data_IF_836154008294
#
_entry.id   IF_836154008294
#
_cell.length_a   1.000
_cell.length_b   1.000
_cell.length_c   1.000
_cell.angle_alpha   90.00
_cell.angle_beta   90.00
_cell.angle_gamma   90.00
#
_symmetry.space_group_name_H-M   'P 1'
#
loop_
_entity.id
_entity.type
_entity.pdbx_description
1 polymer ?
#
# COMPACT_ATOMS: atom_id res chain seq x y z
N UNK A 1 4.88 2.82 10.92
CA UNK A 1 5.09 0.91 10.36
C UNK A 1 6.37 1.22 9.34
N UNK A 2 6.73 -0.18 9.62
CA UNK A 2 7.41 -0.69 8.12
C UNK A 2 6.10 -1.38 6.94
N UNK A 3 6.69 -0.86 6.29
CA UNK A 3 5.80 -0.78 4.79
C UNK A 3 5.02 -1.95 4.32
N UNK A 4 5.77 -3.03 4.66
CA UNK A 4 5.29 -4.53 4.61
C UNK A 4 4.18 -4.85 5.25
N UNK A 5 4.36 -4.12 5.92
CA UNK A 5 3.39 -4.63 7.51
C UNK A 5 2.22 -4.15 7.53
N UNK A 6 2.15 -2.84 6.53
CA UNK A 6 0.71 -2.40 6.14
C UNK A 6 -0.10 -3.43 5.12
N UNK A 7 0.76 -4.00 4.86
CA UNK A 7 0.26 -4.63 3.16
C UNK A 7 -0.51 -5.99 3.85
N UNK A 8 0.10 -6.29 5.09
CA UNK A 8 -0.17 -7.64 6.00
C UNK A 8 -1.56 -7.14 6.88
N UNK A 9 -1.70 -5.99 7.16
CA UNK A 9 -3.40 -5.98 8.02
C UNK A 9 -4.32 -5.71 6.69
N UNK A 10 -3.83 -4.91 5.61
CA UNK A 10 -4.87 -5.04 4.20
C UNK A 10 -5.51 -6.28 4.03
N UNK A 11 -4.34 -7.20 3.40
CA UNK A 11 -4.66 -7.97 3.01
C UNK A 11 -5.56 -9.23 4.34
N UNK A 12 -5.02 -9.26 5.35
CA UNK A 12 -5.92 -9.97 6.88
C UNK A 12 -7.65 -8.92 6.43
N UNK A 13 -7.70 -7.62 6.40
CA UNK A 13 -8.96 -6.94 6.73
C UNK A 13 -10.06 -7.52 4.99
N UNK A 14 -9.24 -7.60 3.93
CA UNK A 14 -9.90 -8.21 2.53
C UNK A 14 -10.16 -9.29 3.22
N UNK A 15 -9.54 -10.46 3.83
CA UNK A 15 -9.42 -11.97 3.83
C UNK A 15 -11.10 -11.93 5.14
N UNK A 16 -11.14 -10.82 5.89
CA UNK A 16 -12.48 -11.04 6.82
C UNK A 16 -13.67 -10.69 5.64
N UNK A 17 -13.62 -9.49 5.42
CA UNK A 17 -14.63 -8.88 4.28
C UNK A 17 -15.23 -10.52 3.41
N UNK A 18 -14.18 -11.25 2.96
CA UNK A 18 -14.85 -12.05 2.27
C UNK A 18 -15.68 -13.28 3.10
N UNK A 19 -15.12 -13.66 3.72
CA UNK A 19 -15.96 -14.14 5.10
C UNK A 19 -16.92 -13.90 5.70
N UNK A 20 -17.16 -12.33 6.00
CA UNK A 20 -18.57 -11.70 6.26
C UNK A 20 -19.72 -12.05 5.35
N UNK A 21 -19.62 -11.98 4.01
CA UNK A 21 -20.31 -11.88 2.68
C UNK A 21 -21.34 -12.95 2.95
N UNK A 22 -20.45 -13.92 3.59
CA UNK A 22 -21.21 -15.57 3.02
C UNK A 22 -21.59 -16.06 4.41
N UNK A 23 -22.85 -16.18 5.08
CA UNK A 23 -23.22 -16.45 5.79
C UNK A 23 -24.42 -17.97 5.67
N UNK A 24 -24.21 -18.98 5.42
CA UNK A 24 -24.34 -19.99 4.63
C UNK A 24 -26.38 -19.79 4.80
N UNK A 25 -26.99 -19.66 3.91
CA UNK A 25 -28.46 -20.16 4.06
C UNK A 25 -28.33 -21.70 3.77
N UNK A 26 -29.36 -22.15 4.69
CA UNK A 26 -28.93 -23.89 4.54
C UNK A 26 -30.02 -24.07 3.37
N UNK A 27 -29.68 -24.89 2.24
CA UNK A 27 -30.42 -26.30 1.35
C UNK A 27 -30.67 -27.01 1.99
N UNK A 28 -31.68 -27.82 2.30
CA UNK A 28 -31.61 -29.27 2.35
C UNK A 28 -31.80 -29.83 1.04
N UNK A 29 -30.89 -30.73 0.98
CA UNK A 29 -30.98 -31.60 -0.65
C UNK A 29 -31.75 -32.86 -0.48
N UNK A 30 -32.62 -32.31 -1.24
CA UNK A 30 -33.52 -33.36 -1.74
C UNK A 30 -32.96 -34.01 -3.04
N UNK A 31 -32.72 -35.39 -2.93
CA UNK A 31 -32.37 -36.09 -3.88
C UNK A 31 -33.00 -36.53 -5.32
N UNK A 32 -32.56 -36.74 -6.28
CA UNK A 32 -33.36 -36.49 -7.79
C UNK A 32 -34.10 -38.11 -8.05
N UNK A 33 -35.06 -37.75 -8.78
CA UNK A 33 -35.45 -38.72 -9.95
C UNK A 33 -35.86 -38.11 -11.51
N UNK A 34 -34.79 -38.83 -12.18
CA UNK A 34 -35.17 -39.64 -13.54
C UNK A 34 -35.70 -38.85 -14.26
N UNK A 35 -34.97 -39.12 -15.91
CA UNK A 35 -35.96 -39.82 -17.59
C UNK A 35 -36.35 -38.64 -18.48
N UNK A 36 -35.55 -39.21 -19.33
CA UNK A 36 -35.82 -39.06 -20.75
C UNK A 36 -35.95 -37.60 -21.63
N UNK A 37 -34.82 -37.81 -22.78
CA UNK A 37 -34.79 -37.16 -24.04
C UNK A 37 -36.20 -36.95 -25.15
N UNK A 38 -36.37 -35.60 -25.25
CA UNK A 38 -37.37 -35.44 -26.82
C UNK A 38 -36.90 -34.38 -27.39
N UNK A 39 -35.91 -34.13 -28.46
CA UNK A 39 -35.57 -33.11 -29.84
C UNK A 39 -36.82 -32.42 -30.06
N UNK A 40 -36.92 -31.11 -31.28
CA UNK A 40 -35.67 -30.43 -31.06
C UNK A 40 -36.69 -29.02 -31.80
N UNK A 41 -36.66 -27.81 -31.40
CA UNK A 41 -36.69 -26.30 -32.46
C UNK A 41 -35.69 -25.45 -32.49
N UNK A 42 -35.17 -24.75 -33.53
CA UNK A 42 -34.38 -23.71 -33.67
C UNK A 42 -35.39 -22.02 -33.00
N UNK A 43 -34.93 -21.31 -32.75
CA UNK A 43 -34.64 -20.21 -33.04
C UNK A 43 -34.13 -19.24 -32.14
N UNK A 44 -33.36 -18.40 -33.52
CA UNK A 44 -32.34 -17.27 -33.27
C UNK A 44 -31.40 -16.15 -31.91
N UNK A 45 -30.04 -16.67 -32.14
CA UNK A 45 -28.91 -16.80 -31.62
C UNK A 45 -29.08 -14.54 -31.17
N UNK A 46 -29.15 -14.10 -30.39
CA UNK A 46 -29.11 -12.69 -30.29
C UNK A 46 -27.70 -13.32 -28.65
N UNK A 47 -27.09 -12.15 -29.32
CA UNK A 47 -25.39 -12.41 -28.13
C UNK A 47 -25.85 -11.93 -26.99
N UNK A 48 -26.56 -12.39 -25.85
CA UNK A 48 -26.45 -12.15 -24.89
C UNK A 48 -24.92 -13.31 -24.06
N UNK A 49 -23.95 -12.49 -23.96
CA UNK A 49 -23.36 -13.69 -22.61
C UNK A 49 -24.01 -14.17 -21.55
N UNK A 50 -24.41 -15.31 -21.58
CA UNK A 50 -24.83 -15.80 -20.48
C UNK A 50 -24.73 -15.53 -19.12
N UNK A 51 -25.17 -15.37 -18.26
CA UNK A 51 -24.73 -15.23 -16.73
C UNK A 51 -24.22 -16.54 -15.86
N UNK A 52 -23.20 -16.44 -15.60
CA UNK A 52 -22.49 -17.53 -15.06
C UNK A 52 -22.79 -18.08 -14.41
N UNK A 53 -23.42 -19.66 -14.28
CA UNK A 53 -23.74 -20.46 -13.67
C UNK A 53 -23.29 -20.76 -12.20
N UNK A 54 -24.28 -20.44 -11.19
CA UNK A 54 -24.01 -20.69 -9.68
C UNK A 54 -22.52 -21.16 -9.29
N UNK A 55 -22.33 -22.57 -9.54
CA UNK A 55 -21.31 -23.45 -9.83
C UNK A 55 -20.16 -22.61 -10.03
N UNK A 56 -19.99 -22.18 -11.23
CA UNK A 56 -18.71 -21.12 -11.67
C UNK A 56 -18.54 -19.76 -10.69
N UNK A 57 -19.44 -19.49 -10.11
CA UNK A 57 -19.65 -18.60 -9.48
C UNK A 57 -18.39 -18.88 -7.84
N UNK A 58 -18.94 -20.07 -7.47
CA UNK A 58 -18.22 -20.31 -6.19
C UNK A 58 -17.20 -20.97 -6.55
N UNK A 59 -16.57 -21.80 -7.69
CA UNK A 59 -15.22 -22.40 -8.21
C UNK A 59 -14.62 -20.62 -7.73
N UNK A 60 -14.95 -19.48 -8.93
CA UNK A 60 -14.07 -18.54 -8.82
C UNK A 60 -13.73 -17.83 -7.36
N UNK A 61 -15.19 -17.88 -6.50
CA UNK A 61 -14.74 -17.12 -5.26
C UNK A 61 -13.87 -18.27 -4.49
N UNK A 62 -13.73 -19.99 -4.41
CA UNK A 62 -12.74 -20.46 -3.65
C UNK A 62 -11.77 -19.94 -4.02
N UNK A 63 -11.24 -20.18 -5.65
CA UNK A 63 -9.87 -19.37 -5.89
C UNK A 63 -9.16 -18.29 -5.29
N UNK A 64 -9.86 -17.12 -5.56
CA UNK A 64 -9.95 -16.18 -4.60
C UNK A 64 -9.45 -16.35 -3.19
N UNK A 65 -10.44 -16.57 -2.57
CA UNK A 65 -10.05 -17.03 -1.47
C UNK A 65 -8.33 -17.89 -0.97
N UNK A 66 -8.37 -18.94 -2.25
CA UNK A 66 -7.13 -19.32 -2.03
C UNK A 66 -5.45 -18.70 -2.14
N UNK A 67 -6.15 -17.36 -3.16
CA UNK A 67 -4.71 -16.65 -3.80
C UNK A 67 -4.83 -15.79 -2.69
N UNK A 68 -5.56 -15.54 -2.11
CA UNK A 68 -6.06 -13.88 -0.65
C UNK A 68 -5.39 -15.05 0.48
N UNK A 69 -5.64 -15.72 1.03
CA UNK A 69 -4.38 -16.86 1.88
C UNK A 69 -3.30 -16.88 1.32
N UNK A 70 -2.79 -17.27 0.27
CA UNK A 70 -1.39 -17.41 -0.39
C UNK A 70 -0.76 -15.84 0.00
N UNK A 71 -1.15 -15.01 -0.59
CA UNK A 71 -0.41 -13.48 -0.80
C UNK A 71 -0.38 -12.58 0.93
N UNK A 72 -1.45 -13.58 1.53
CA UNK A 72 -1.72 -12.62 3.00
C UNK A 72 -0.09 -13.18 3.92
N UNK A 73 0.07 -14.66 3.76
CA UNK A 73 1.42 -15.53 4.46
C UNK A 73 2.81 -15.22 3.45
N UNK A 74 2.57 -15.03 1.99
CA UNK A 74 3.22 -14.06 1.27
C UNK A 74 4.03 -12.93 2.52
N UNK A 75 3.09 -11.57 2.37
CA UNK A 75 3.40 -10.33 3.16
C UNK A 75 3.96 -10.97 4.12
N UNK A 76 3.13 -11.64 5.31
CA UNK A 76 3.56 -11.74 6.30
C UNK A 76 5.43 -12.72 6.58
N UNK A 77 5.54 -13.45 5.52
CA UNK A 77 7.26 -14.19 5.42
C UNK A 77 8.00 -12.84 4.30
N UNK A 78 7.75 -12.14 4.00
CA UNK A 78 8.34 -10.91 3.75
C UNK A 78 8.69 -9.85 4.64
N UNK A 79 7.34 -9.73 5.30
CA UNK A 79 7.63 -8.57 6.84
C UNK A 79 8.86 -9.20 7.58
N UNK A 80 8.51 -10.35 7.73
CA UNK A 80 9.90 -11.80 8.74
C UNK A 80 11.23 -10.88 8.16
N UNK A 81 11.15 -11.36 7.14
CA UNK A 81 12.54 -11.35 6.28
C UNK A 81 13.38 -10.34 6.26
N UNK A 82 12.26 -9.17 5.97
CA UNK A 82 12.81 -7.84 5.96
C UNK A 82 13.40 -7.66 7.67
N UNK A 83 13.01 -7.90 8.79
CA UNK A 83 13.35 -7.69 9.81
C UNK A 83 14.48 -8.51 10.08
N UNK A 84 14.64 -9.29 9.63
CA UNK A 84 16.39 -10.54 9.93
C UNK A 84 17.08 -9.78 8.70
N UNK A 85 16.70 -9.07 7.79
CA UNK A 85 17.92 -8.40 6.42
C UNK A 85 18.22 -7.12 7.57
N UNK A 86 17.28 -6.44 8.09
CA UNK A 86 17.72 -5.17 9.20
C UNK A 86 18.65 -5.14 10.22
N UNK A 87 18.39 -6.79 10.72
CA UNK A 87 19.40 -7.05 11.71
C UNK A 87 20.59 -7.44 10.94
N UNK A 88 20.95 -8.20 10.22
CA UNK A 88 21.81 -8.25 9.19
C UNK A 88 22.60 -6.88 9.05
N UNK A 89 22.30 -6.08 8.70
CA UNK A 89 22.40 -4.71 8.14
C UNK A 89 23.01 -4.12 9.18
N UNK A 90 22.31 -3.94 10.61
CA UNK A 90 22.96 -3.78 11.67
C UNK A 90 23.69 -3.93 12.73
N UNK A 91 24.25 -5.49 12.28
CA UNK A 91 25.22 -6.06 12.62
C UNK A 91 26.55 -5.50 11.88
N UNK A 92 25.99 -5.62 10.68
CA UNK A 92 27.48 -4.81 9.88
C UNK A 92 27.94 -3.42 10.18
N UNK A 93 26.77 -2.89 10.14
CA UNK A 93 27.16 -1.44 10.44
C UNK A 93 27.26 -0.81 11.64
N UNK A 94 27.10 -1.85 12.51
CA UNK A 94 27.62 -1.66 14.46
C UNK A 94 29.10 -2.41 14.41
N UNK A 95 29.78 -3.26 13.73
CA UNK A 95 30.68 -3.53 13.64
C UNK A 95 31.93 -3.02 13.30
N UNK A 96 31.19 -2.26 11.96
CA UNK A 96 32.21 -1.58 11.37
C UNK A 96 32.56 0.29 12.09
N UNK A 97 31.27 0.43 12.55
CA UNK A 97 31.45 2.00 13.20
C UNK A 97 31.55 1.98 14.67
N UNK A 98 31.85 0.49 15.21
CA UNK A 98 32.11 0.53 16.57
C UNK A 98 31.02 1.29 17.83
N UNK A 99 29.74 0.94 17.04
CA UNK A 99 29.00 1.15 17.67
C UNK A 99 27.62 0.55 18.48
N UNK A 100 27.89 0.50 20.16
CA UNK A 100 27.48 -0.39 21.30
C UNK A 100 26.04 -0.15 20.93
N UNK A 101 25.39 -1.46 20.93
CA UNK A 101 23.62 -1.68 20.65
C UNK A 101 23.25 -3.01 21.83
N UNK A 102 22.48 -2.56 22.39
CA UNK A 102 21.87 -4.25 23.05
C UNK A 102 21.46 -5.40 22.19
N UNK A 103 20.83 -4.60 20.71
CA UNK A 103 19.96 -6.00 20.45
C UNK A 103 21.51 -6.58 19.34
N UNK A 104 22.49 -5.98 19.16
CA UNK A 104 23.91 -6.46 18.39
C UNK A 104 25.07 -6.73 18.98
N UNK A 105 25.42 -6.47 20.51
CA UNK A 105 26.41 -6.27 21.43
C UNK A 105 26.66 -7.72 21.43
N UNK A 106 25.92 -8.64 21.79
CA UNK A 106 26.14 -10.32 21.40
C UNK A 106 26.87 -10.80 20.86
N UNK A 107 26.39 -10.29 19.16
CA UNK A 107 27.29 -10.87 17.73
C UNK A 107 28.68 -9.93 17.79
N UNK A 108 28.75 -8.57 18.21
CA UNK A 108 29.94 -7.93 17.44
C UNK A 108 31.06 -7.82 18.73
N UNK A 109 30.83 -8.21 19.61
CA UNK A 109 31.77 -7.69 21.02
C UNK A 109 31.80 -9.67 21.82
N UNK A 110 32.95 -9.38 22.14
CA UNK A 110 33.80 -10.34 22.89
C UNK A 110 34.43 -9.90 23.90
N UNK A 111 34.17 -9.78 25.45
CA UNK A 111 34.49 -9.25 26.93
C UNK A 111 34.09 -8.12 26.66
N UNK A 112 33.09 -7.36 26.19
CA UNK A 112 33.18 -5.74 25.68
C UNK A 112 34.22 -5.12 24.76
N UNK A 113 34.59 -5.95 24.25
CA UNK A 113 35.38 -5.81 23.28
C UNK A 113 34.95 -5.71 21.65
N UNK A 114 34.67 -4.97 20.56
CA UNK A 114 34.42 -4.95 19.50
C UNK A 114 35.43 -6.34 18.44
N UNK A 115 34.60 -6.97 17.72
CA UNK A 115 35.55 -7.47 16.36
C UNK A 115 36.55 -7.21 16.03
N UNK A 116 37.68 -7.00 15.56
CA UNK A 116 38.83 -6.13 14.41
C UNK A 116 38.24 -6.46 13.02
N UNK A 117 38.02 -8.19 12.89
CA UNK A 117 37.05 -8.04 11.67
C UNK A 117 35.83 -7.99 11.59
N UNK A 118 35.04 -7.42 10.64
CA UNK A 118 33.53 -7.50 10.47
C UNK A 118 33.04 -8.92 10.39
N UNK A 119 33.69 -9.62 9.70
CA UNK A 119 33.59 -10.77 9.00
C UNK A 119 33.30 -12.08 10.08
N UNK A 120 34.33 -11.92 11.64
CA UNK A 120 33.95 -12.77 12.66
C UNK A 120 32.64 -12.03 13.12
N UNK A 121 31.95 -10.72 13.37
CA UNK A 121 31.08 -10.35 14.01
C UNK A 121 29.61 -11.47 13.49
N UNK A 122 29.67 -11.25 11.67
CA UNK A 122 28.82 -11.42 11.06
C UNK A 122 28.16 -12.86 11.29
N UNK A 123 29.94 -14.19 11.35
CA UNK A 123 29.68 -15.21 11.43
C UNK A 123 29.27 -15.65 13.04
N UNK A 124 29.28 -14.81 13.94
CA UNK A 124 28.93 -14.59 15.03
C UNK A 124 27.23 -14.88 14.92
N UNK A 125 26.81 -13.75 14.16
CA UNK A 125 25.21 -13.55 14.21
C UNK A 125 24.67 -14.80 12.96
N UNK A 126 25.65 -15.34 12.29
CA UNK A 126 24.98 -16.33 11.23
C UNK A 126 24.73 -17.55 11.79
N UNK A 127 25.96 -18.10 12.90
CA UNK A 127 26.06 -19.39 13.63
C UNK A 127 24.97 -19.40 15.02
N UNK A 128 24.34 -17.83 15.04
CA UNK A 128 23.55 -18.12 16.20
C UNK A 128 22.15 -18.40 15.92
N UNK A 129 21.82 -19.46 17.21
CA UNK A 129 20.36 -20.22 17.15
C UNK A 129 19.14 -19.66 16.53
N UNK A 130 18.86 -18.51 16.88
CA UNK A 130 18.01 -17.49 16.19
C UNK A 130 17.96 -17.18 14.92
N UNK A 131 19.03 -17.21 14.39
CA UNK A 131 18.95 -16.78 12.59
C UNK A 131 18.98 -18.02 12.25
N UNK A 132 19.64 -19.31 12.49
CA UNK A 132 19.39 -20.64 11.84
C UNK A 132 17.82 -21.08 11.44
N UNK A 133 17.43 -21.17 12.95
CA UNK A 133 15.71 -20.96 13.20
C UNK A 133 15.08 -20.23 11.87
N UNK A 134 15.48 -18.88 11.96
CA UNK A 134 14.63 -17.62 10.76
C UNK A 134 15.15 -18.23 9.31
N UNK A 135 16.29 -18.78 9.26
CA UNK A 135 16.44 -19.18 7.58
C UNK A 135 15.77 -20.71 7.60
N UNK A 136 15.88 -21.01 8.28
CA UNK A 136 15.14 -22.85 8.51
C UNK A 136 13.84 -22.45 8.07
N UNK A 137 13.11 -21.79 8.52
CA UNK A 137 11.62 -21.69 8.23
C UNK A 137 11.01 -20.47 6.64
N UNK A 138 12.44 -19.77 6.47
CA UNK A 138 12.16 -19.00 5.37
C UNK A 138 12.15 -20.22 3.82
N UNK A 139 12.98 -20.50 4.59
CA UNK A 139 13.77 -22.01 3.08
C UNK A 139 12.57 -23.03 2.64
N UNK A 140 11.56 -23.51 4.09
CA UNK A 140 10.66 -24.22 4.29
C UNK A 140 9.17 -23.56 3.74
N UNK A 141 9.17 -22.13 3.72
CA UNK A 141 8.16 -21.01 3.36
C UNK A 141 8.17 -20.95 1.87
N UNK A 142 9.66 -20.61 1.00
CA UNK A 142 9.74 -20.61 -0.81
C UNK A 142 9.22 -21.92 -1.03
N UNK A 143 9.67 -23.03 -0.22
CA UNK A 143 8.77 -24.63 -1.24
C UNK A 143 7.17 -24.50 -1.20
N UNK A 144 6.98 -24.31 0.00
CA UNK A 144 6.14 -23.97 0.08
C UNK A 144 4.81 -22.69 -0.78
N UNK A 145 5.51 -21.96 -0.94
CA UNK A 145 5.13 -20.80 -1.80
C UNK A 145 5.23 -21.66 -3.19
N UNK A 146 6.01 -22.17 -3.66
CA UNK A 146 6.12 -22.38 -5.06
C UNK A 146 5.33 -23.45 -5.58
N UNK A 147 4.67 -24.89 -4.77
CA UNK A 147 3.86 -25.50 -4.40
C UNK A 147 2.57 -24.90 -4.92
N UNK A 148 1.86 -23.80 -4.09
CA UNK A 148 0.84 -23.54 -3.75
C UNK A 148 0.78 -22.79 -5.39
N UNK A 149 1.83 -22.33 -5.37
CA UNK A 149 1.73 -21.06 -7.19
C UNK A 149 1.44 -22.01 -8.06
N UNK A 150 2.01 -23.40 -8.07
CA UNK A 150 1.50 -24.14 -8.97
C UNK A 150 0.37 -24.62 -8.94
N UNK A 151 -0.10 -25.06 -7.64
CA UNK A 151 -1.62 -25.51 -7.54
C UNK A 151 -2.16 -24.53 -7.66
N UNK A 152 -2.37 -22.86 -8.00
CA UNK A 152 -3.27 -21.66 -8.60
C UNK A 152 -2.99 -22.01 -9.85
N UNK A 153 -2.36 -22.53 -10.52
CA UNK A 153 -2.02 -22.03 -12.32
C UNK A 153 -3.33 -22.67 -13.02
N UNK A 154 -4.05 -23.58 -12.66
CA UNK A 154 -5.49 -23.54 -13.39
C UNK A 154 -6.61 -22.62 -12.39
N UNK A 155 -6.28 -21.59 -13.09
CA UNK A 155 -7.82 -20.33 -12.42
C UNK A 155 -8.47 -20.41 -13.24
N UNK A 156 -9.62 -19.64 -12.76
CA UNK A 156 -11.19 -19.79 -13.44
C UNK A 156 -11.11 -18.55 -14.55
N UNK A 157 -12.17 -17.78 -15.54
CA UNK A 157 -12.32 -16.84 -16.50
C UNK A 157 -11.90 -15.76 -15.24
N UNK A 158 -11.03 -14.84 -15.85
CA UNK A 158 -11.05 -13.55 -15.19
C UNK A 158 -10.30 -13.51 -14.30
N UNK A 159 -9.59 -14.42 -13.72
CA UNK A 159 -8.39 -14.86 -12.45
C UNK A 159 -6.80 -14.69 -13.17
N UNK A 160 -6.71 -14.42 -14.18
CA UNK A 160 -5.34 -14.20 -14.86
C UNK A 160 -4.56 -13.38 -14.06
N UNK A 161 -5.18 -12.04 -14.17
CA UNK A 161 -4.40 -11.02 -13.35
C UNK A 161 -4.01 -10.87 -11.96
N UNK A 162 -5.21 -11.53 -10.96
CA UNK A 162 -5.03 -11.97 -9.76
C UNK A 162 -3.30 -13.34 -9.87
N UNK A 163 -3.22 -13.94 -10.44
CA UNK A 163 -2.39 -14.84 -10.40
C UNK A 163 -1.17 -14.92 -10.72
N UNK A 164 -1.20 -13.67 -12.19
CA UNK A 164 0.28 -13.54 -12.13
C UNK A 164 0.74 -12.04 -11.64
N UNK A 165 -0.12 -11.63 -10.75
CA UNK A 165 0.13 -10.81 -9.66
C UNK A 165 0.42 -11.60 -8.65
N UNK A 166 0.17 -12.58 -8.47
CA UNK A 166 0.47 -13.56 -6.93
C UNK A 166 2.16 -14.07 -7.35
N UNK A 167 2.09 -14.74 -8.11
CA UNK A 167 3.17 -15.05 -9.13
C UNK A 167 4.48 -14.21 -8.69
N UNK A 168 4.21 -12.99 -9.68
CA UNK A 168 5.05 -11.85 -9.62
C UNK A 168 5.59 -11.55 -7.84
N UNK A 169 4.84 -11.85 -7.21
CA UNK A 169 4.95 -11.20 -5.48
C UNK A 169 5.76 -12.39 -5.23
N UNK A 170 5.26 -13.71 -5.64
CA UNK A 170 6.27 -15.09 -4.89
C UNK A 170 7.48 -14.80 -5.65
N UNK A 171 7.88 -14.55 -6.69
CA UNK A 171 9.27 -14.49 -7.14
C UNK A 171 10.07 -12.98 -6.48
N UNK A 172 9.84 -12.32 -6.37
CA UNK A 172 10.44 -10.99 -5.55
C UNK A 172 10.68 -11.58 -4.28
N UNK A 173 9.63 -12.18 -3.61
CA UNK A 173 9.85 -12.78 -2.42
C UNK A 173 11.19 -13.59 -1.96
N UNK A 174 10.87 -14.80 -3.42
CA UNK A 174 12.13 -15.59 -3.27
C UNK A 174 13.38 -15.09 -3.83
N UNK A 175 13.12 -14.19 -4.35
CA UNK A 175 14.68 -13.36 -4.82
C UNK A 175 15.41 -12.52 -3.61
N UNK A 176 14.31 -11.55 -2.81
CA UNK A 176 14.64 -11.26 -1.26
C UNK A 176 15.22 -12.66 -0.53
N UNK A 177 14.75 -13.51 -0.05
CA UNK A 177 14.84 -14.32 0.47
C UNK A 177 16.41 -15.21 0.21
N UNK A 178 16.55 -15.13 -0.52
CA UNK A 178 18.02 -15.77 -1.85
C UNK A 178 18.75 -14.94 -1.43
N UNK A 179 18.98 -13.96 -2.14
CA UNK A 179 19.92 -12.93 -1.94
C UNK A 179 20.43 -12.19 -1.06
N UNK A 180 19.17 -11.62 0.31
CA UNK A 180 19.57 -10.73 1.10
C UNK A 180 19.30 -11.31 2.40
N UNK A 181 18.84 -12.50 2.69
CA UNK A 181 18.71 -13.18 3.71
C UNK A 181 19.22 -14.62 4.09
N UNK A 182 18.89 -15.62 3.14
CA UNK A 182 19.83 -16.96 3.29
C UNK A 182 21.15 -16.62 2.59
N UNK A 183 21.72 -15.92 1.82
CA UNK A 183 23.02 -15.78 1.27
C UNK A 183 23.15 -14.42 0.50
N UNK A 184 23.53 -13.54 2.40
CA UNK A 184 23.66 -12.72 2.40
C UNK A 184 25.68 -12.03 1.51
N UNK A 185 25.96 -10.92 1.31
CA UNK A 185 26.67 -11.16 -0.60
C UNK A 185 27.02 -9.22 -0.22
N UNK A 186 28.32 -9.26 -0.41
CA UNK A 186 28.48 -7.97 -0.88
C UNK A 186 29.46 -6.82 0.30
N UNK A 187 29.17 -5.75 0.49
CA UNK A 187 29.91 -4.69 1.35
C UNK A 187 28.25 -4.04 2.13
N UNK A 188 28.76 -3.26 3.19
CA UNK A 188 26.96 -2.35 3.39
C UNK A 188 26.62 -1.63 2.79
N UNK A 189 27.45 -1.10 2.05
CA UNK A 189 26.33 -0.54 1.04
C UNK A 189 25.55 -1.25 -0.14
N UNK A 190 26.69 -1.91 -0.66
CA UNK A 190 25.90 -2.42 -2.21
C UNK A 190 24.55 -3.67 -1.05
N UNK A 191 25.06 -3.90 -0.15
CA UNK A 191 24.12 -5.30 0.59
C UNK A 191 22.82 -4.18 1.19
N UNK A 192 23.17 -2.49 1.50
CA UNK A 192 21.71 -2.10 1.64
C UNK A 192 21.01 -1.59 0.79
N UNK A 193 21.75 -1.23 -0.17
CA UNK A 193 20.83 -0.97 -1.98
C UNK A 193 20.42 -1.98 -2.58
N UNK A 194 21.25 -3.36 -2.81
CA UNK A 194 20.46 -4.37 -2.85
C UNK A 194 19.05 -4.79 -1.92
N UNK A 195 19.28 -4.77 -0.43
CA UNK A 195 17.89 -4.92 0.18
C UNK A 195 17.12 -4.11 0.18
N UNK A 196 16.99 -2.67 -0.18
CA UNK A 196 16.15 -1.56 -0.42
C UNK A 196 15.44 -1.84 -1.77
N UNK A 197 16.29 -1.81 -2.76
CA UNK A 197 15.72 -2.06 -4.19
C UNK A 197 14.75 -3.41 -4.70
N UNK A 198 15.17 -4.44 -3.64
CA UNK A 198 14.11 -5.85 -3.79
C UNK A 198 12.83 -5.48 -2.98
N UNK A 199 13.31 -4.94 -1.35
CA UNK A 199 12.09 -4.86 -0.81
C UNK A 199 10.83 -3.51 -1.67
N UNK A 200 11.59 -2.09 -2.03
CA UNK A 200 11.26 -1.91 -3.28
C UNK A 200 9.52 -2.62 -4.67
N UNK A 201 10.59 -3.62 -5.03
CA UNK A 201 10.32 -4.13 -5.55
C UNK A 201 9.03 -5.61 -4.71
N UNK A 202 9.15 -6.25 -4.00
CA UNK A 202 8.04 -7.11 -3.05
C UNK A 202 7.22 -5.86 -2.72
N UNK A 203 7.09 -4.98 -2.76
CA UNK A 203 5.88 -4.06 -2.21
C UNK A 203 5.16 -3.29 -3.56
N UNK A 204 5.74 -3.21 -4.67
CA UNK A 204 5.52 -3.15 -5.83
C UNK A 204 4.47 -4.54 -6.21
N UNK A 205 4.68 -5.40 -6.01
CA UNK A 205 3.97 -6.91 -6.48
C UNK A 205 3.19 -6.82 -5.99
N UNK A 206 3.25 -7.13 -4.46
CA UNK A 206 2.16 -7.12 -3.30
C UNK A 206 1.26 -6.53 -3.37
N UNK A 207 1.36 -4.60 -3.70
CA UNK A 207 0.58 -3.92 -4.33
C UNK A 207 -0.41 -4.40 -5.23
N UNK A 208 0.31 -4.85 -6.28
CA UNK A 208 -0.36 -4.98 -7.99
C UNK A 208 -1.33 -6.72 -7.37
N UNK A 209 -0.64 -7.47 -6.57
CA UNK A 209 -1.72 -8.51 -6.29
C UNK A 209 -3.49 -7.51 -5.32
N UNK A 210 -3.11 -7.13 -4.59
CA UNK A 210 -4.20 -6.39 -3.95
C UNK A 210 -4.55 -5.48 -5.13
N UNK A 211 -5.10 -4.91 -5.34
CA UNK A 211 -5.05 -3.73 -6.99
C UNK A 211 -6.40 -5.30 -7.39
N UNK A 212 -5.61 -6.39 -8.12
CA UNK A 212 -6.63 -7.34 -8.72
C UNK A 212 -7.25 -8.01 -7.33
N UNK A 213 -6.94 -8.41 -6.16
CA UNK A 213 -7.76 -8.65 -5.73
C UNK A 213 -9.39 -7.93 -5.16
N UNK A 214 -9.37 -6.75 -5.21
CA UNK A 214 -10.46 -5.39 -5.28
C UNK A 214 -10.84 -5.62 -6.22
N UNK A 215 -11.00 -5.32 -7.43
CA UNK A 215 -11.11 -5.65 -8.67
C UNK A 215 -12.02 -6.65 -8.50
N UNK A 216 -11.72 -7.95 -8.34
CA UNK A 216 -12.41 -9.00 -8.38
C UNK A 216 -13.58 -9.58 -7.21
N UNK A 217 -13.05 -8.40 -5.67
CA UNK A 217 -14.26 -8.40 -4.93
C UNK A 217 -15.22 -7.19 -5.50
N UNK A 218 -15.14 -6.80 -6.64
CA UNK A 218 -16.10 -5.68 -6.87
C UNK A 218 -16.20 -4.36 -5.97
N UNK A 219 -14.68 -4.42 -4.75
CA UNK A 219 -14.36 -3.53 -4.29
C UNK A 219 -14.49 -1.91 -5.01
N UNK A 220 -15.06 -0.88 -5.15
CA UNK A 220 -14.49 0.07 -5.38
C UNK A 220 -13.19 0.01 -5.98
N UNK A 221 -12.23 -0.41 -7.13
CA UNK A 221 -10.82 -0.01 -7.67
C UNK A 221 -10.97 1.97 -8.00
N UNK A 222 -11.38 2.69 -7.04
CA UNK A 222 -11.89 4.04 -7.31
C UNK A 222 -11.80 4.45 -8.66
N UNK A 223 -13.09 3.82 -8.79
CA UNK A 223 -13.76 4.24 -10.01
C UNK A 223 -13.86 5.94 -10.33
N UNK A 224 -13.08 6.90 -10.73
CA UNK A 224 -12.99 8.50 -10.86
C UNK A 224 -13.97 8.55 -10.23
N UNK A 225 -14.70 8.80 -9.31
CA UNK A 225 -15.73 9.79 -8.57
C UNK A 225 -15.59 11.14 -8.68
N UNK A 226 -16.31 11.75 -9.23
CA UNK A 226 -16.21 13.26 -9.65
C UNK A 226 -16.52 13.52 -8.31
N UNK A 227 -15.69 13.83 -7.89
CA UNK A 227 -15.49 14.38 -5.83
C UNK A 227 -15.36 15.84 -6.07
N UNK A 228 -16.50 16.77 -5.74
CA UNK A 228 -16.49 18.03 -5.87
C UNK A 228 -16.14 18.60 -4.46
N UNK A 229 -15.96 19.88 -4.20
CA UNK A 229 -15.93 21.05 -2.92
C UNK A 229 -16.87 20.66 -2.28
N UNK A 230 -16.67 20.21 -1.36
CA UNK A 230 -17.31 19.54 -0.01
C UNK A 230 -17.80 18.33 0.32
N UNK A 231 -17.38 17.85 -0.49
CA UNK A 231 -17.20 15.72 -0.55
C UNK A 231 -16.03 15.41 0.38
N UNK A 232 -16.38 14.29 1.14
CA UNK A 232 -15.48 13.84 1.92
C UNK A 232 -14.04 12.94 1.19
N UNK A 233 -13.44 13.33 1.37
CA UNK A 233 -12.33 12.44 0.35
C UNK A 233 -11.75 11.43 1.92
N UNK A 234 -11.83 10.04 1.90
CA UNK A 234 -11.79 9.32 2.78
C UNK A 234 -10.85 8.36 2.55
N UNK A 235 -9.43 8.27 3.24
CA UNK A 235 -8.21 7.71 2.91
C UNK A 235 -8.37 7.14 4.68
N UNK A 236 -7.78 5.72 4.73
CA UNK A 236 -7.24 5.35 5.87
C UNK A 236 -6.90 5.76 6.91
N UNK A 237 -6.03 6.78 6.65
CA UNK A 237 -5.56 7.01 8.11
C UNK A 237 -5.86 8.52 8.43
N UNK A 238 -6.92 9.05 7.26
CA UNK A 238 -7.12 11.00 7.47
C UNK A 238 -8.39 10.79 6.57
N UNK A 239 -9.43 12.03 6.98
CA UNK A 239 -10.03 12.29 6.14
C UNK A 239 -9.66 13.98 5.78
N UNK A 240 -10.01 14.19 4.17
CA UNK A 240 -10.05 15.62 3.79
C UNK A 240 -11.12 15.98 3.22
N UNK A 241 -11.82 17.13 3.33
CA UNK A 241 -13.04 17.86 2.65
C UNK A 241 -12.81 19.18 2.30
N UNK A 242 -12.51 19.50 0.75
CA UNK A 242 -11.72 20.66 0.24
C UNK A 242 -12.97 21.47 0.21
N UNK A 243 -13.07 22.71 1.11
CA UNK A 243 -14.23 22.97 1.80
C UNK A 243 -14.46 24.62 0.72
N UNK A 244 -12.98 24.94 -0.28
CA UNK A 244 -13.19 25.97 -0.98
C UNK A 244 -12.31 26.19 -2.09
N UNK A 245 -12.44 26.55 -3.04
CA UNK A 245 -11.33 27.05 -3.98
C UNK A 245 -11.40 28.48 -4.59
N UNK A 246 -10.41 29.39 -4.37
CA UNK A 246 -10.63 30.57 -4.77
C UNK A 246 -9.35 31.18 -5.28
N UNK A 247 -9.21 32.30 -5.99
CA UNK A 247 -7.88 33.08 -6.50
C UNK A 247 -7.86 34.24 -5.52
N UNK A 248 -6.50 34.05 -4.94
CA UNK A 248 -5.97 35.11 -4.24
C UNK A 248 -4.60 35.46 -4.79
N UNK A 249 -3.78 37.19 -4.18
CA UNK A 249 -2.92 37.10 -4.47
C UNK A 249 -1.47 36.62 -3.62
N UNK A 250 -0.51 35.97 -4.77
CA UNK A 250 0.67 35.85 -3.82
C UNK A 250 1.24 36.92 -3.36
N UNK A 251 2.43 36.97 -2.25
CA UNK A 251 2.82 37.91 -2.36
C UNK A 251 3.75 38.46 -3.48
N UNK A 252 3.88 38.33 -4.23
CA UNK A 252 4.54 38.91 -5.79
C UNK A 252 3.55 39.66 -6.82
N UNK A 253 2.26 39.73 -6.06
CA UNK A 253 0.86 40.32 -6.41
C UNK A 253 0.51 39.21 -7.73
N UNK A 254 1.00 38.06 -8.14
CA UNK A 254 0.46 37.06 -8.96
C UNK A 254 -0.76 36.47 -9.09
N UNK A 255 -1.40 35.89 -9.42
CA UNK A 255 -2.59 35.04 -9.18
C UNK A 255 -2.55 33.66 -8.35
N UNK A 256 -3.08 33.10 -7.37
CA UNK A 256 -2.74 31.97 -6.91
C UNK A 256 -4.01 31.20 -6.75
N UNK A 257 -4.16 30.15 -6.61
CA UNK A 257 -4.64 29.24 -6.45
C UNK A 257 -5.19 28.48 -5.12
N UNK A 258 -5.70 28.91 -3.78
CA UNK A 258 -6.22 28.98 -2.84
C UNK A 258 -7.06 27.65 -2.22
N UNK A 259 -6.74 26.71 -2.19
CA UNK A 259 -7.69 25.65 -1.54
C UNK A 259 -7.62 25.69 -0.09
N UNK A 260 -8.81 25.92 0.21
CA UNK A 260 -9.23 25.89 2.02
C UNK A 260 -9.46 24.23 2.05
N UNK A 261 -9.26 23.77 3.35
CA UNK A 261 -9.71 22.61 3.45
C UNK A 261 -9.81 22.03 5.11
N UNK A 262 -10.69 21.15 5.34
CA UNK A 262 -10.40 20.28 6.49
C UNK A 262 -9.96 18.78 6.47
N UNK A 263 -9.30 18.54 7.77
CA UNK A 263 -8.58 17.80 7.87
C UNK A 263 -8.61 17.08 9.64
N UNK A 264 -9.09 15.44 9.37
CA UNK A 264 -9.79 14.83 10.19
C UNK A 264 -8.41 13.84 10.71
N UNK A 265 -7.70 13.48 11.67
CA UNK A 265 -6.46 12.55 12.30
C UNK A 265 -7.41 11.17 12.41
N UNK A 266 -7.23 10.28 11.72
CA UNK A 266 -7.19 8.53 12.23
C UNK A 266 -6.42 7.72 12.46
N UNK A 267 -5.02 8.01 12.65
CA UNK A 267 -4.00 7.44 13.31
C UNK A 267 -4.37 7.02 14.78
N UNK A 268 -4.02 6.48 14.66
CA UNK A 268 -3.74 5.66 16.18
C UNK A 268 -2.91 6.83 17.49
N UNK A 269 -2.30 7.72 16.66
CA UNK A 269 -1.08 8.57 17.55
C UNK A 269 -1.63 9.87 16.96
N UNK A 270 -0.93 10.79 17.74
CA UNK A 270 -0.82 12.53 17.35
C UNK A 270 -0.31 12.87 16.30
N UNK A 271 -0.87 13.66 15.61
CA UNK A 271 -0.37 13.91 14.35
C UNK A 271 -1.00 15.54 13.60
N UNK A 272 0.09 15.96 12.09
CA UNK A 272 -0.26 17.52 11.89
C UNK A 272 -0.11 16.87 10.66
N UNK A 273 -1.49 17.93 10.07
CA UNK A 273 -2.00 18.34 8.88
C UNK A 273 -1.07 18.61 7.72
N UNK A 274 0.11 19.35 8.00
CA UNK A 274 0.90 20.10 7.27
C UNK A 274 1.96 19.30 7.18
N UNK A 275 2.13 17.97 7.66
CA UNK A 275 3.30 17.02 7.35
C UNK A 275 2.54 15.46 6.77
N UNK A 276 1.20 15.56 6.89
CA UNK A 276 0.62 14.14 6.63
C UNK A 276 -0.70 14.15 5.14
N UNK A 277 0.23 15.51 4.16
CA UNK A 277 -0.90 15.71 3.15
C UNK A 277 0.27 16.07 2.03
N UNK A 278 -0.45 15.53 0.87
CA UNK A 278 0.19 16.04 -0.47
C UNK A 278 -1.19 16.67 -1.39
N UNK A 279 -0.38 17.77 -1.72
CA UNK A 279 -1.43 18.72 -2.52
C UNK A 279 -0.83 18.40 -3.73
N UNK A 280 -1.07 18.58 -5.10
CA UNK A 280 -0.69 18.78 -6.39
C UNK A 280 -1.59 19.06 -7.31
N UNK A 281 -0.86 20.38 -8.07
CA UNK A 281 -2.00 21.35 -8.75
C UNK A 281 -1.60 21.17 -9.77
N UNK A 282 -2.47 21.14 -10.89
CA UNK A 282 -1.76 21.06 -12.30
C UNK A 282 -2.76 22.13 -13.08
N UNK A 283 -2.21 22.84 -14.07
CA UNK A 283 -3.03 23.58 -15.05
C UNK A 283 -2.32 23.56 -16.30
N UNK A 284 -3.08 22.85 -17.60
CA UNK A 284 -2.24 22.45 -18.89
C UNK A 284 -1.64 21.15 -18.95
N UNK A 285 -1.56 20.55 -18.07
CA UNK A 285 -0.73 19.36 -17.74
C UNK A 285 0.53 19.47 -17.20
N UNK A 286 0.98 20.97 -16.76
CA UNK A 286 2.08 21.03 -15.60
C UNK A 286 1.48 21.19 -13.91
N UNK A 287 2.32 20.88 -13.57
CA UNK A 287 2.29 20.77 -12.00
C UNK A 287 2.40 22.21 -11.45
N UNK A 288 2.06 23.50 -10.87
CA UNK A 288 2.65 24.59 -10.42
C UNK A 288 2.96 23.98 -8.97
N UNK A 289 3.78 25.30 -8.88
CA UNK A 289 4.69 25.59 -7.70
C UNK A 289 3.83 25.92 -6.67
N UNK A 290 4.49 26.00 -5.20
CA UNK A 290 3.42 26.22 -4.32
C UNK A 290 3.52 27.82 -3.76
N UNK A 291 2.41 28.43 -3.83
CA UNK A 291 2.44 29.84 -3.37
C UNK A 291 2.59 30.76 -1.86
N UNK A 292 3.59 31.23 -1.76
CA UNK A 292 3.36 32.19 -0.62
C UNK A 292 2.39 33.39 -0.59
N UNK A 293 1.23 33.04 0.15
CA UNK A 293 0.07 34.25 0.64
C UNK A 293 0.26 35.25 1.10
N UNK A 294 0.13 36.14 0.63
CA UNK A 294 -0.34 38.02 1.12
C UNK A 294 -1.60 37.81 2.19
N UNK A 295 -1.87 37.59 2.97
CA UNK A 295 -3.49 37.76 3.38
C UNK A 295 -3.68 38.97 4.15
N UNK A 296 -2.66 40.36 4.04
CA UNK A 296 -2.63 41.71 4.84
C UNK A 296 -2.23 41.72 5.90
N UNK A 297 -1.64 40.37 6.29
CA UNK A 297 -1.26 40.21 7.96
C UNK A 297 -0.05 38.99 8.11
N UNK A 298 1.14 39.83 8.23
CA UNK A 298 2.23 38.60 8.72
C UNK A 298 2.00 37.30 9.51
N UNK A 299 1.00 38.26 10.61
CA UNK A 299 0.60 36.94 11.85
C UNK A 299 -0.73 36.21 11.69
N UNK A 300 -1.43 36.74 10.10
CA UNK A 300 -2.53 35.50 9.85
C UNK A 300 -1.73 34.49 8.70
N UNK A 301 -0.99 34.35 8.06
CA UNK A 301 0.11 33.51 7.15
C UNK A 301 0.67 32.92 8.61
N UNK A 302 1.16 33.25 9.45
CA UNK A 302 2.03 32.84 10.28
C UNK A 302 0.99 31.64 11.28
N UNK A 303 -0.34 32.20 11.35
CA UNK A 303 -0.92 31.54 12.58
C UNK A 303 -1.82 30.05 11.30
N UNK A 304 -2.25 30.16 10.00
CA UNK A 304 -2.16 29.39 9.23
C UNK A 304 -1.15 28.34 9.36
N UNK A 305 0.28 28.72 9.31
CA UNK A 305 1.22 27.89 8.68
C UNK A 305 1.40 26.80 10.43
N UNK A 306 1.48 27.81 11.40
CA UNK A 306 1.46 26.65 12.90
C UNK A 306 0.36 26.26 13.35
N UNK A 307 -1.08 26.43 12.37
CA UNK A 307 -2.16 25.61 12.54
C UNK A 307 -1.81 24.50 11.98
N UNK A 308 -1.66 24.51 10.81
CA UNK A 308 -1.40 23.23 9.87
C UNK A 308 -0.08 22.47 10.23
N UNK A 309 0.75 22.88 11.12
CA UNK A 309 1.58 21.86 11.89
C UNK A 309 1.33 22.08 13.55
N UNK A 310 0.19 21.85 13.91
CA UNK A 310 -0.01 21.87 15.16
C UNK A 310 -0.35 19.49 15.09
N UNK A 311 0.16 19.07 15.88
CA UNK A 311 -0.17 18.32 16.03
C UNK A 311 -1.95 18.08 17.08
N UNK A 312 -2.73 17.09 16.56
CA UNK A 312 -3.72 16.70 17.25
C UNK A 312 -4.26 15.45 17.43
N UNK A 313 -4.92 14.91 18.40
CA UNK A 313 -5.19 13.48 19.09
C UNK A 313 -6.36 12.79 17.94
N UNK A 314 -6.07 11.37 17.85
CA UNK A 314 -6.67 10.70 16.97
C UNK A 314 -8.47 10.96 16.93
N UNK A 315 -9.03 10.53 15.73
CA UNK A 315 -10.08 11.04 15.47
C UNK A 315 -10.50 12.58 15.55
N UNK A 316 -9.87 13.70 16.37
CA UNK A 316 -10.16 15.23 16.01
C UNK A 316 -10.22 15.93 14.45
N UNK A 317 -10.68 16.81 14.26
CA UNK A 317 -11.02 17.64 12.94
C UNK A 317 -10.47 18.65 13.44
N UNK A 318 -9.79 19.18 12.41
CA UNK A 318 -9.15 20.55 12.04
C UNK A 318 -9.43 21.45 10.80
N UNK A 319 -10.15 22.58 10.97
CA UNK A 319 -11.22 22.61 9.97
C UNK A 319 -10.68 24.13 9.38
N UNK A 320 -10.67 24.85 8.21
CA UNK A 320 -10.26 25.94 8.21
C UNK A 320 -8.46 26.20 7.85
N UNK A 321 -8.19 25.17 6.87
CA UNK A 321 -6.25 24.86 6.92
C UNK A 321 -6.51 25.56 5.32
N UNK A 322 -4.99 25.86 4.63
CA UNK A 322 -5.20 26.41 3.66
C UNK A 322 -3.70 26.03 2.84
N UNK A 323 -3.77 25.81 1.37
CA UNK A 323 -2.43 25.64 1.06
C UNK A 323 -2.98 26.14 -0.51
N UNK A 324 -1.63 27.27 -1.28
CA UNK A 324 -1.78 27.59 -2.45
C UNK A 324 -0.92 27.19 -3.58
N UNK A 325 -1.01 27.63 -4.64
CA UNK A 325 0.20 27.36 -5.48
C UNK A 325 -0.75 28.32 -6.41
N UNK A 326 0.76 29.22 -7.26
CA UNK A 326 0.74 29.94 -8.03
C UNK A 326 0.13 29.72 -9.55
N UNK A 327 -0.93 29.95 -9.76
CA UNK A 327 -1.34 30.12 -11.23
C UNK A 327 -0.87 30.52 -12.36
N UNK A 328 -0.75 29.88 -13.47
CA UNK A 328 -0.09 29.80 -14.86
C UNK A 328 -1.05 30.24 -15.85
N UNK A 329 -2.39 30.02 -15.51
CA UNK A 329 -3.47 29.53 -16.28
C UNK A 329 -4.70 30.14 -15.97
N UNK A 330 -5.11 30.90 -16.82
CA UNK A 330 -7.01 30.89 -16.34
C UNK A 330 -7.96 29.50 -16.73
N UNK A 331 -7.11 28.33 -17.30
CA UNK A 331 -7.65 27.24 -17.60
C UNK A 331 -8.19 26.13 -16.55
N UNK A 332 -8.99 25.01 -16.66
CA UNK A 332 -9.19 24.10 -15.83
C UNK A 332 -8.29 24.01 -14.66
N UNK A 333 -8.34 23.37 -13.64
CA UNK A 333 -7.64 22.90 -12.55
C UNK A 333 -7.54 21.91 -12.32
N UNK A 334 -6.59 21.08 -12.45
CA UNK A 334 -6.75 19.99 -11.58
C UNK A 334 -5.75 19.29 -10.33
N UNK A 335 -6.84 19.23 -9.04
CA UNK A 335 -6.13 18.41 -7.82
C UNK A 335 -6.21 17.27 -7.58
N UNK A 336 -4.73 16.79 -7.15
CA UNK A 336 -4.57 15.33 -7.10
C UNK A 336 -3.87 15.85 -5.35
N UNK A 337 -4.96 14.70 -4.77
CA UNK A 337 -4.47 14.79 -3.06
C UNK A 337 -4.40 13.86 -2.74
N UNK A 338 -3.60 13.30 -1.67
CA UNK A 338 -2.89 12.06 -1.34
C UNK A 338 -2.43 12.69 0.16
N UNK A 339 -2.56 11.15 1.11
CA UNK A 339 -1.39 11.35 2.29
C UNK A 339 -0.09 11.52 1.90
N UNK A 340 0.80 11.72 2.89
CA UNK A 340 2.15 12.22 2.67
C UNK A 340 2.74 10.78 2.40
N UNK A 341 2.84 10.32 3.30
CA UNK A 341 2.91 8.42 3.62
C UNK A 341 1.72 7.95 2.91
N UNK A 342 1.25 7.59 1.56
CA UNK A 342 0.53 7.14 1.14
C UNK A 342 1.56 6.02 0.19
N UNK A 343 1.33 4.44 0.71
CA UNK A 343 2.66 3.84 -0.24
C UNK A 343 1.04 3.36 -1.35
N UNK A 344 -0.30 3.27 -1.32
CA UNK A 344 -1.31 2.51 -1.88
C UNK A 344 -2.42 3.35 -2.18
N UNK A 345 -2.90 3.99 -1.88
CA UNK A 345 -3.58 5.04 -2.63
C UNK A 345 -2.82 5.86 -3.42
N UNK A 346 -3.81 5.58 -4.69
CA UNK A 346 -3.75 6.72 -5.71
C UNK A 346 -4.18 8.02 -5.32
N UNK A 347 -3.64 8.68 -5.79
CA UNK A 347 -4.15 10.69 -5.22
C UNK A 347 -5.16 10.71 -6.51
N UNK A 348 -6.45 11.17 -5.47
CA UNK A 348 -7.56 11.46 -5.40
C UNK A 348 -7.61 12.76 -6.42
N UNK A 349 -8.31 12.64 -7.64
CA UNK A 349 -8.02 13.39 -8.36
C UNK A 349 -9.58 14.82 -8.86
N UNK A 350 -9.15 15.72 -8.85
CA UNK A 350 -10.57 16.74 -8.90
C UNK A 350 -10.35 17.71 -9.47
N UNK A 351 -11.13 17.90 -10.82
CA UNK A 351 -11.23 18.55 -12.21
C UNK A 351 -12.35 19.94 -12.04
N UNK A 352 -12.00 21.12 -12.01
CA UNK A 352 -12.98 22.11 -11.79
C UNK A 352 -12.14 23.18 -12.40
N UNK A 353 -13.15 24.22 -13.06
CA UNK A 353 -12.99 25.45 -13.67
C UNK A 353 -12.32 26.15 -12.74
N UNK A 354 -11.73 27.24 -13.49
CA UNK A 354 -10.29 28.10 -13.09
C UNK A 354 -11.87 29.28 -12.29
N UNK A 355 -11.64 29.23 -11.08
CA UNK A 355 -12.99 30.25 -10.22
C UNK A 355 -12.59 31.19 -10.66
N UNK A 356 -14.12 32.48 -11.24
CA UNK A 356 -14.07 33.35 -11.50
C UNK A 356 -13.26 34.62 -10.02
N UNK A 357 -12.93 35.47 -10.67
CA UNK A 357 -12.30 36.94 -9.97
C UNK A 357 -13.03 37.28 -8.96
#
# INVERSE_FOLDING_TARGET
MKKITAIVLMLLLTINLIGCSNQPTTLEIKESETITTTTPITETTATTTPEPTEDLKAVRLAYIIKASLLGEEMARVAANAEETANLILKVWRNSILKFSDPETDEYTKTNGKFHEDVNDALDVFFDSHDYILAVGALKVNRTNFLKRIRELNDYPDGCEHLYNALKDSQESIDEFLQQVVINPSGSLNSYGEKKSDLTDLILKHLSSFEIELRILLGEPTEKERTIGVGDVIAFDDIDIVITDVTIMKDTNGNDAIAIFYDWTNKWEEEQSAGISIVFKVYQDGVQLEHAIMWDGSVNKSVELLSKSLKKIKPGMKQTGLRTAFVATSENEIEIEVSPLISFFEKPVVIKMDYPQK
#
